data_IF_564015710595
#
_entry.id   IF_564015710595
#
_cell.length_a   1.000
_cell.length_b   1.000
_cell.length_c   1.000
_cell.angle_alpha   90.00
_cell.angle_beta   90.00
_cell.angle_gamma   90.00
#
_symmetry.space_group_name_H-M   'P 1'
#
loop_
_entity.id
_entity.type
_entity.pdbx_description
1 polymer ?
#
# COMPACT_ATOMS: atom_id res chain seq x y z
N UNK A 1 8.61 21.00 2.91
CA UNK A 1 8.18 19.75 4.54
C UNK A 1 7.07 20.31 4.67
N UNK A 2 6.48 21.20 5.03
CA UNK A 2 5.59 21.84 5.78
C UNK A 2 4.92 21.74 5.25
N UNK A 3 4.62 22.00 3.67
CA UNK A 3 3.93 22.25 2.55
C UNK A 3 2.74 20.87 2.46
N UNK A 4 3.77 19.85 2.38
CA UNK A 4 3.11 18.50 2.30
C UNK A 4 2.72 17.91 3.63
N UNK A 5 2.71 18.55 4.44
CA UNK A 5 2.29 17.84 5.25
C UNK A 5 0.58 18.73 6.17
N UNK A 6 0.59 20.11 5.81
CA UNK A 6 -0.40 20.86 5.79
C UNK A 6 -1.40 19.79 4.88
N UNK A 7 -0.95 20.08 3.28
CA UNK A 7 -2.06 19.32 2.44
C UNK A 7 -2.36 18.00 2.56
N UNK A 8 -1.08 17.04 2.73
CA UNK A 8 -1.26 15.63 2.30
C UNK A 8 -2.53 14.82 4.01
N UNK A 9 -2.12 16.13 5.16
CA UNK A 9 -2.35 15.49 6.47
C UNK A 9 -3.72 16.03 6.91
N UNK A 10 -3.46 17.37 6.82
CA UNK A 10 -4.74 18.46 7.48
C UNK A 10 -6.08 18.29 6.75
N UNK A 11 -6.01 18.63 5.14
CA UNK A 11 -7.31 18.42 4.54
C UNK A 11 -7.70 17.02 4.75
N UNK A 12 -7.01 15.71 4.90
CA UNK A 12 -7.75 14.46 4.79
C UNK A 12 -8.26 14.55 6.28
N UNK A 13 -7.36 14.28 7.45
CA UNK A 13 -8.18 14.74 8.79
C UNK A 13 -8.82 15.78 9.14
N UNK A 14 -9.57 16.69 8.48
CA UNK A 14 -10.38 17.54 8.66
C UNK A 14 -11.42 17.08 8.18
N UNK A 15 -11.38 16.52 6.73
CA UNK A 15 -12.53 16.18 6.34
C UNK A 15 -12.76 14.83 7.12
N UNK A 16 -12.41 13.89 7.50
CA UNK A 16 -12.50 12.83 8.49
C UNK A 16 -13.28 13.17 9.44
N UNK A 17 -12.48 13.85 10.30
CA UNK A 17 -13.23 14.16 11.33
C UNK A 17 -14.32 14.99 11.03
N UNK A 18 -14.70 15.93 10.43
CA UNK A 18 -15.79 15.90 10.21
C UNK A 18 -17.77 15.54 9.88
N UNK A 19 -16.60 14.53 9.00
CA UNK A 19 -17.46 13.17 8.66
C UNK A 19 -17.93 12.49 9.93
N UNK A 20 -17.49 12.06 10.54
CA UNK A 20 -17.12 11.84 12.32
C UNK A 20 -17.95 11.98 12.85
N UNK A 21 -17.77 13.62 13.45
CA UNK A 21 -19.14 14.64 13.93
C UNK A 21 -20.67 14.27 13.70
N UNK A 22 -20.25 14.44 12.11
CA UNK A 22 -21.76 14.28 11.23
C UNK A 22 -22.46 13.16 11.26
N UNK A 23 -21.87 11.78 12.01
CA UNK A 23 -21.93 10.52 12.17
C UNK A 23 -22.75 10.19 10.91
N UNK A 24 -22.03 10.69 9.97
CA UNK A 24 -21.85 10.25 8.20
C UNK A 24 -21.42 8.94 8.11
N UNK A 25 -22.36 7.51 8.30
CA UNK A 25 -21.92 6.30 7.98
C UNK A 25 -21.03 5.75 6.59
N UNK A 26 -19.62 5.45 7.23
CA UNK A 26 -18.92 5.18 6.17
C UNK A 26 -19.16 3.61 5.41
N UNK A 27 -20.42 3.04 5.84
CA UNK A 27 -20.43 2.02 5.06
C UNK A 27 -21.49 1.69 3.87
N UNK A 28 -22.19 3.38 3.52
CA UNK A 28 -23.06 2.75 2.40
C UNK A 28 -22.29 3.34 1.19
N UNK A 29 -21.25 3.51 1.05
CA UNK A 29 -20.13 4.13 -0.20
C UNK A 29 -19.15 5.25 -0.05
N UNK A 30 -18.22 5.46 -0.15
CA UNK A 30 -17.56 6.41 0.19
C UNK A 30 -18.22 7.43 -0.18
N UNK A 31 -18.48 8.42 0.69
CA UNK A 31 -19.21 9.70 0.52
C UNK A 31 -17.94 10.96 -0.56
N UNK A 32 -18.18 11.94 -1.12
CA UNK A 32 -17.56 12.48 -2.34
C UNK A 32 -16.41 13.14 -1.43
N UNK A 33 -16.48 13.77 -0.23
CA UNK A 33 -15.70 13.97 1.13
C UNK A 33 -14.54 12.98 1.76
N UNK A 34 -14.68 11.63 1.43
CA UNK A 34 -13.97 10.55 1.48
C UNK A 34 -13.14 10.28 0.62
N UNK A 35 -13.47 10.83 -0.67
CA UNK A 35 -12.66 10.76 -1.85
C UNK A 35 -11.77 11.81 -2.16
N UNK A 36 -12.27 12.69 -1.50
CA UNK A 36 -11.56 14.12 -1.91
C UNK A 36 -10.35 13.81 -0.71
N UNK A 37 -10.93 13.53 0.04
CA UNK A 37 -9.69 13.18 1.10
C UNK A 37 -8.41 12.48 0.90
N UNK A 38 -8.89 11.27 0.30
CA UNK A 38 -7.83 10.24 -0.27
C UNK A 38 -7.09 10.78 -1.55
N UNK A 39 -7.30 11.65 -2.22
CA UNK A 39 -6.46 12.62 -3.42
C UNK A 39 -5.15 13.68 -2.79
N UNK A 40 -5.88 14.16 -1.75
CA UNK A 40 -5.04 14.58 -1.10
C UNK A 40 -3.24 14.49 -1.28
N UNK A 41 -2.95 12.90 -0.85
CA UNK A 41 -1.68 12.87 -0.13
C UNK A 41 -0.69 13.15 -1.46
N UNK A 42 -0.87 12.81 -2.75
CA UNK A 42 -0.59 12.87 -3.89
C UNK A 42 -0.46 14.40 -4.19
N UNK A 43 -1.53 15.44 -3.91
CA UNK A 43 -1.80 16.43 -4.42
C UNK A 43 -0.44 17.63 -3.37
N UNK A 44 -0.04 17.08 -2.23
CA UNK A 44 0.52 17.47 -1.35
C UNK A 44 2.01 16.79 -1.61
N UNK A 45 2.10 15.86 -2.29
CA UNK A 45 3.53 15.76 -2.88
C UNK A 45 3.70 16.14 -4.08
N UNK A 46 2.79 16.41 -4.64
CA UNK A 46 2.97 17.38 -5.94
C UNK A 46 3.42 18.55 -5.57
N UNK A 47 2.82 19.56 -5.27
CA UNK A 47 2.46 20.53 -4.36
C UNK A 47 4.05 20.90 -3.85
N UNK A 48 4.80 19.97 -2.93
CA UNK A 48 4.84 20.49 -2.26
C UNK A 48 7.00 20.07 -2.99
N UNK A 49 6.88 19.03 -4.17
CA UNK A 49 7.76 18.90 -5.46
C UNK A 49 7.91 20.23 -5.58
N UNK A 50 6.86 20.77 -5.95
CA UNK A 50 6.76 21.99 -7.05
C UNK A 50 7.57 23.48 -6.36
N UNK A 51 6.95 23.49 -4.89
CA UNK A 51 7.69 24.48 -4.29
C UNK A 51 9.07 24.32 -3.71
N UNK A 52 9.54 22.61 -3.44
CA UNK A 52 11.21 22.88 -3.32
C UNK A 52 11.74 22.57 -4.64
N UNK A 53 10.99 22.26 -5.56
CA UNK A 53 12.27 21.87 -7.10
C UNK A 53 11.81 22.65 -8.14
N UNK A 54 10.68 23.17 -8.03
CA UNK A 54 10.11 23.86 -9.33
C UNK A 54 9.44 23.00 -10.42
N UNK A 55 9.39 23.41 -11.55
CA UNK A 55 9.42 22.23 -13.08
C UNK A 55 10.10 21.22 -12.75
N UNK A 56 11.56 21.33 -12.62
CA UNK A 56 12.69 20.13 -12.77
C UNK A 56 12.39 19.02 -12.12
N UNK A 57 12.11 19.28 -10.64
CA UNK A 57 11.24 18.52 -9.16
C UNK A 57 9.91 17.80 -10.02
N UNK A 58 9.27 18.43 -10.84
CA UNK A 58 8.01 17.78 -11.40
C UNK A 58 8.41 16.74 -12.35
N UNK A 59 9.01 17.25 -13.38
CA UNK A 59 9.57 16.61 -14.76
C UNK A 59 10.60 15.11 -14.06
N UNK A 60 11.22 15.59 -12.72
CA UNK A 60 11.19 13.70 -12.03
C UNK A 60 10.40 12.93 -11.42
N UNK A 61 9.69 13.70 -10.58
CA UNK A 61 8.49 13.20 -10.60
C UNK A 61 7.81 12.24 -11.70
N UNK A 62 7.16 13.17 -12.65
CA UNK A 62 6.54 12.34 -13.89
C UNK A 62 7.25 11.36 -14.31
N UNK A 63 8.49 11.56 -14.83
CA UNK A 63 9.50 10.58 -15.25
C UNK A 63 9.55 9.46 -13.98
N UNK A 64 9.63 9.06 -13.11
CA UNK A 64 9.65 8.03 -11.82
C UNK A 64 8.02 7.66 -12.42
N UNK A 65 6.94 8.11 -12.13
CA UNK A 65 5.31 7.60 -12.41
C UNK A 65 5.51 7.27 -13.86
N UNK A 66 6.19 7.04 -14.93
CA UNK A 66 6.21 6.34 -16.10
C UNK A 66 7.29 4.90 -15.89
N UNK A 67 8.45 5.14 -15.30
CA UNK A 67 9.28 4.29 -14.88
C UNK A 67 9.26 3.11 -15.30
N UNK A 68 8.87 2.43 -16.46
CA UNK A 68 8.75 0.90 -16.35
C UNK A 68 9.94 -0.29 -16.58
N UNK A 69 10.24 0.37 -17.30
CA UNK A 69 11.98 -0.48 -17.99
C UNK A 69 12.72 -1.10 -16.80
N UNK A 70 12.11 -1.81 -15.93
CA UNK A 70 12.99 -2.52 -14.70
C UNK A 70 12.97 -4.13 -14.80
N UNK A 71 13.62 -4.65 -14.30
CA UNK A 71 13.54 -6.84 -14.81
C UNK A 71 12.05 -6.96 -14.42
N UNK A 72 11.81 -8.41 -15.28
CA UNK A 72 10.43 -8.61 -14.90
C UNK A 72 9.62 -9.09 -13.66
N UNK A 73 11.07 -9.41 -12.79
CA UNK A 73 10.97 -10.26 -11.65
C UNK A 73 10.50 -8.86 -10.53
N UNK A 74 10.74 -7.72 -10.70
CA UNK A 74 9.92 -6.67 -9.67
C UNK A 74 8.57 -6.36 -10.66
N UNK A 75 8.00 -6.58 -11.94
CA UNK A 75 7.33 -6.57 -11.84
C UNK A 75 5.98 -7.13 -11.45
N UNK A 76 6.73 -8.91 -11.34
CA UNK A 76 6.16 -10.21 -10.57
C UNK A 76 5.77 -9.51 -9.10
N UNK A 77 7.09 -9.18 -8.70
CA UNK A 77 6.61 -8.48 -6.95
C UNK A 77 5.89 -7.98 -6.98
N UNK A 78 5.99 -6.77 -7.80
CA UNK A 78 4.54 -5.62 -7.51
C UNK A 78 3.22 -6.07 -7.45
N UNK A 79 2.90 -7.08 -8.59
CA UNK A 79 1.59 -7.65 -9.01
C UNK A 79 0.98 -8.89 -8.16
N UNK A 80 2.08 -10.00 -8.08
CA UNK A 80 1.95 -10.83 -6.83
C UNK A 80 2.45 -11.09 -5.52
N UNK A 81 3.24 -10.08 -5.08
CA UNK A 81 3.48 -10.17 -3.43
C UNK A 81 2.11 -10.30 -2.64
N UNK A 82 1.46 -9.77 -2.76
CA UNK A 82 0.04 -9.21 -1.92
C UNK A 82 -0.88 -10.47 -2.09
N UNK A 83 -1.33 -10.52 -3.44
CA UNK A 83 -1.66 -11.85 -3.51
C UNK A 83 -1.36 -13.36 -2.95
N UNK A 84 0.26 -13.77 -3.10
CA UNK A 84 0.90 -14.48 -2.49
C UNK A 84 0.29 -14.33 -0.85
N UNK A 85 0.60 -13.09 -0.23
CA UNK A 85 0.10 -13.29 1.30
C UNK A 85 -1.22 -13.90 1.35
N UNK A 86 -1.98 -13.37 1.05
CA UNK A 86 -3.78 -13.92 0.67
C UNK A 86 -3.64 -15.09 0.63
N UNK A 87 -2.92 -15.87 -0.49
CA UNK A 87 -3.09 -17.19 -0.59
C UNK A 87 -2.61 -17.41 0.33
N UNK A 88 -1.35 -17.46 0.80
CA UNK A 88 -0.88 -18.12 2.01
C UNK A 88 -1.69 -18.59 3.25
N UNK A 89 -2.19 -16.96 3.60
CA UNK A 89 -3.27 -16.99 4.87
C UNK A 89 -4.06 -17.62 4.73
N UNK A 90 -5.09 -18.10 3.32
CA UNK A 90 -6.34 -18.57 2.99
C UNK A 90 -5.58 -19.84 3.15
N UNK A 91 -4.71 -20.94 2.75
CA UNK A 91 -4.85 -21.67 2.45
C UNK A 91 -4.36 -22.74 3.84
N UNK A 92 -3.35 -21.66 4.91
CA UNK A 92 -3.00 -22.11 5.98
C UNK A 92 -4.15 -21.92 6.78
N UNK A 93 -5.11 -21.32 6.84
CA UNK A 93 -6.68 -21.05 7.71
C UNK A 93 -7.14 -22.50 7.09
N UNK A 94 -7.35 -22.60 6.17
CA UNK A 94 -8.32 -23.96 5.66
C UNK A 94 -7.05 -25.43 6.30
N UNK A 95 -6.04 -25.42 5.95
CA UNK A 95 -5.48 -26.28 6.59
C UNK A 95 -5.66 -26.72 8.02
N UNK A 96 -5.55 -25.58 8.93
CA UNK A 96 -6.06 -25.80 10.19
C UNK A 96 -7.40 -26.11 10.68
N UNK A 97 -8.13 -25.62 10.00
CA UNK A 97 -9.79 -26.02 10.39
C UNK A 97 -10.18 -27.12 9.52
N UNK A 98 -9.92 -27.97 8.74
CA UNK A 98 -10.46 -29.53 7.86
C UNK A 98 -10.52 -29.04 6.18
N UNK A 99 -10.70 -27.37 5.76
CA UNK A 99 -10.97 -27.74 4.91
C UNK A 99 -10.43 -27.83 3.50
N UNK A 100 -10.59 -28.80 2.54
CA UNK A 100 -10.47 -28.83 1.45
C UNK A 100 -10.67 -27.84 0.19
N UNK A 101 -9.33 -27.43 0.13
CA UNK A 101 -9.23 -26.24 -1.06
C UNK A 101 -8.87 -26.51 -2.15
N UNK A 102 -10.42 -26.75 -2.67
CA UNK A 102 -10.43 -26.94 -4.30
C UNK A 102 -9.92 -25.54 -5.04
N UNK A 103 -8.61 -25.37 -6.12
CA UNK A 103 -8.22 -24.24 -6.71
C UNK A 103 -8.90 -23.84 -7.83
N UNK A 104 -10.00 -22.68 -8.02
CA UNK A 104 -10.74 -22.85 -9.12
C UNK A 104 -10.31 -21.25 -9.39
N UNK A 105 -8.70 -21.47 -10.49
CA UNK A 105 -8.47 -19.59 -10.78
C UNK A 105 -9.50 -19.40 -11.66
N UNK A 106 -10.05 -19.87 -12.68
CA UNK A 106 -10.41 -19.68 -13.78
C UNK A 106 -11.87 -18.63 -13.43
N UNK A 107 -12.55 -19.05 -12.63
CA UNK A 107 -13.73 -18.34 -11.61
C UNK A 107 -13.21 -17.16 -11.61
N UNK A 108 -12.15 -16.36 -11.70
CA UNK A 108 -11.70 -15.15 -10.84
C UNK A 108 -12.13 -13.99 -12.65
N UNK A 109 -11.95 -14.71 -13.65
CA UNK A 109 -12.12 -14.06 -14.93
C UNK A 109 -13.34 -13.92 -15.34
N UNK A 110 -14.68 -14.35 -14.51
CA UNK A 110 -16.25 -14.41 -15.05
C UNK A 110 -16.30 -13.72 -13.90
N UNK A 111 -15.91 -12.79 -13.13
CA UNK A 111 -16.30 -11.77 -12.00
C UNK A 111 -15.88 -9.91 -12.78
N UNK A 112 -17.46 -9.62 -13.82
CA UNK A 112 -16.93 -8.51 -14.01
C UNK A 112 -17.06 -7.28 -13.48
N UNK A 113 -17.33 -7.76 -12.06
CA UNK A 113 -16.88 -6.45 -11.03
C UNK A 113 -15.50 -6.20 -10.93
N UNK A 114 -14.36 -7.17 -10.74
CA UNK A 114 -13.39 -7.51 -10.64
C UNK A 114 -12.50 -6.35 -11.94
N UNK A 115 -12.91 -6.40 -12.89
CA UNK A 115 -12.49 -4.97 -13.97
C UNK A 115 -12.72 -3.65 -13.48
N UNK A 116 -13.91 -3.66 -12.50
CA UNK A 116 -14.57 -2.25 -11.98
C UNK A 116 -12.83 -2.18 -10.84
N UNK A 117 -13.23 -3.24 -10.27
CA UNK A 117 -12.27 -3.15 -8.87
C UNK A 117 -10.69 -2.62 -9.54
N UNK A 118 -10.19 -3.33 -10.84
CA UNK A 118 -9.05 -2.88 -11.50
C UNK A 118 -9.11 -1.59 -12.25
N UNK A 119 -10.27 -0.86 -12.59
CA UNK A 119 -10.10 0.50 -13.36
C UNK A 119 -10.42 1.83 -12.00
N UNK A 120 -11.48 1.30 -11.23
CA UNK A 120 -11.51 2.35 -9.93
C UNK A 120 -10.94 2.06 -8.58
N UNK A 121 -9.99 0.82 -8.11
CA UNK A 121 -9.35 0.77 -7.28
C UNK A 121 -8.11 1.50 -7.58
N UNK A 122 -7.25 1.47 -8.98
CA UNK A 122 -6.21 2.59 -8.87
C UNK A 122 -6.58 3.92 -8.72
N UNK A 123 -7.68 4.68 -8.99
CA UNK A 123 -8.02 5.60 -8.50
C UNK A 123 -8.53 5.78 -6.51
N UNK A 124 -8.16 4.85 -5.43
CA UNK A 124 -9.22 4.78 -4.74
C UNK A 124 -7.77 4.89 -3.75
N UNK A 125 -6.91 4.84 -3.67
CA UNK A 125 -5.52 4.81 -3.08
C UNK A 125 -4.28 4.86 -3.59
N UNK A 126 -4.02 3.86 -4.82
CA UNK A 126 -2.48 4.16 -5.40
C UNK A 126 -1.77 5.22 -6.03
N UNK A 127 -3.00 5.72 -6.69
CA UNK A 127 -2.42 7.15 -7.44
C UNK A 127 -3.05 8.35 -6.48
N UNK A 128 -3.85 8.07 -5.50
CA UNK A 128 -3.81 9.06 -4.83
C UNK A 128 -2.91 9.86 -3.50
N UNK A 129 -2.21 8.58 -3.38
CA UNK A 129 -1.24 8.35 -2.42
C UNK A 129 0.15 7.96 -2.38
N UNK A 130 0.61 7.24 -3.83
CA UNK A 130 2.25 7.41 -3.86
C UNK A 130 2.83 7.99 -4.37
N UNK A 131 2.28 9.47 -5.33
CA UNK A 131 2.94 10.49 -5.57
C UNK A 131 3.73 11.30 -4.12
N UNK A 132 2.81 11.02 -3.41
CA UNK A 132 3.25 11.26 -1.99
C UNK A 132 4.00 11.04 -0.88
N UNK A 133 3.83 9.72 -0.97
CA UNK A 133 4.70 8.84 -0.66
C UNK A 133 5.78 8.49 -1.06
N UNK A 134 6.29 7.67 -2.02
CA UNK A 134 7.35 7.16 -2.78
C UNK A 134 7.38 8.16 -3.59
N UNK A 135 6.66 9.19 -4.17
CA UNK A 135 6.93 10.32 -5.26
C UNK A 135 7.65 11.68 -4.30
N UNK A 136 7.47 11.90 -3.23
CA UNK A 136 7.96 12.88 -2.47
C UNK A 136 9.18 12.55 -1.44
N UNK A 137 7.98 11.68 -0.31
CA UNK A 137 8.24 11.78 1.07
C UNK A 137 9.72 10.52 1.50
N UNK A 138 9.36 9.37 0.51
CA UNK A 138 10.30 8.11 0.98
C UNK A 138 11.74 8.88 0.37
N UNK A 139 12.21 9.42 -0.85
CA UNK A 139 13.51 10.05 -1.76
C UNK A 139 14.03 11.14 0.09
N UNK A 140 13.40 11.63 0.79
CA UNK A 140 13.90 12.90 1.17
C UNK A 140 13.96 11.95 2.97
N UNK A 141 13.21 10.91 3.42
CA UNK A 141 13.87 10.16 4.62
C UNK A 141 14.97 9.39 3.81
N UNK A 142 15.30 8.90 2.39
CA UNK A 142 16.50 8.03 2.43
C UNK A 142 17.53 8.94 2.48
N UNK A 143 17.48 10.38 2.38
CA UNK A 143 18.74 11.10 2.48
C UNK A 143 18.96 11.39 3.78
N UNK A 144 18.19 10.98 5.11
CA UNK A 144 18.85 11.12 6.58
C UNK A 144 18.68 9.96 7.51
N UNK A 145 18.16 9.11 6.61
CA UNK A 145 17.98 7.96 7.49
C UNK A 145 18.06 6.40 6.97
N UNK A 146 18.44 5.33 7.40
CA UNK A 146 18.43 3.75 6.62
C UNK A 146 17.59 3.38 6.40
N UNK A 147 17.62 2.88 4.87
CA UNK A 147 16.56 2.05 4.38
C UNK A 147 15.36 1.60 5.38
N UNK A 148 15.93 0.92 6.20
CA UNK A 148 14.81 0.14 7.46
C UNK A 148 14.09 1.39 8.17
N UNK A 149 15.08 2.50 8.51
CA UNK A 149 14.61 3.63 9.82
C UNK A 149 13.61 4.32 8.98
N UNK A 150 12.96 4.15 6.97
CA UNK A 150 12.96 5.32 6.08
C UNK A 150 11.51 4.84 6.41
N UNK A 151 11.24 3.14 6.17
CA UNK A 151 10.46 2.42 5.83
C UNK A 151 9.51 2.46 6.73
N UNK A 152 9.92 2.91 8.06
CA UNK A 152 9.34 2.20 9.29
C UNK A 152 8.58 3.93 9.39
N UNK A 153 9.41 5.02 9.58
CA UNK A 153 8.88 6.25 9.69
C UNK A 153 7.56 6.53 8.83
N UNK A 154 8.13 6.20 7.38
CA UNK A 154 6.94 6.22 6.61
C UNK A 154 5.68 5.54 6.50
N UNK A 155 6.09 4.12 6.95
CA UNK A 155 4.54 3.21 7.79
C UNK A 155 3.95 3.82 8.93
N UNK A 156 4.60 4.82 9.70
CA UNK A 156 4.00 4.94 10.57
C UNK A 156 3.00 6.01 10.35
N UNK A 157 3.58 6.96 9.34
CA UNK A 157 3.18 8.23 9.25
C UNK A 157 2.40 7.59 7.95
N UNK A 158 1.89 6.49 7.42
CA UNK A 158 0.97 6.07 6.48
C UNK A 158 -0.04 5.98 7.51
N UNK A 159 -0.10 4.95 9.07
CA UNK A 159 -0.93 4.56 9.73
C UNK A 159 -1.77 6.15 10.11
N UNK A 160 -0.31 6.84 10.46
CA UNK A 160 -0.85 8.33 10.96
C UNK A 160 -2.30 8.77 10.47
N UNK A 161 -1.81 8.83 8.99
CA UNK A 161 -2.53 9.43 7.98
C UNK A 161 -4.03 8.74 7.67
N UNK A 162 -4.43 7.54 8.37
CA UNK A 162 -5.32 6.97 8.19
C UNK A 162 -6.28 6.92 9.80
N UNK A 163 -6.35 8.15 10.02
CA UNK A 163 -6.76 9.01 11.10
C UNK A 163 -8.18 8.14 11.56
N UNK A 164 -9.26 7.60 10.71
CA UNK A 164 -10.42 7.32 10.89
C UNK A 164 -10.13 5.94 11.42
N UNK A 165 -9.28 5.06 11.48
CA UNK A 165 -8.42 4.01 11.97
C UNK A 165 -8.72 4.02 13.60
N UNK A 166 -8.29 5.12 13.80
CA UNK A 166 -7.90 5.26 15.30
C UNK A 166 -8.98 5.60 16.35
N UNK A 167 -10.26 5.58 15.38
CA UNK A 167 -11.93 5.83 15.52
C UNK A 167 -12.41 3.81 16.76
N UNK A 168 -11.59 3.05 15.82
CA UNK A 168 -11.58 1.57 16.12
C UNK A 168 -10.81 1.14 17.40
N UNK A 169 -10.91 -0.09 17.64
CA UNK A 169 -10.34 -0.88 19.01
C UNK A 169 -8.61 -0.33 18.74
N UNK A 170 -8.10 -0.64 19.67
CA UNK A 170 -6.66 -0.88 20.03
C UNK A 170 -5.77 -1.64 19.10
N UNK A 171 -6.63 -3.25 19.37
CA UNK A 171 -5.96 -3.98 18.22
C UNK A 171 -5.88 -4.07 17.35
N UNK A 172 -7.45 -3.78 16.56
CA UNK A 172 -7.48 -2.88 15.57
C UNK A 172 -6.12 -2.29 14.92
N UNK A 173 -6.29 -0.90 15.77
CA UNK A 173 -5.02 0.30 15.51
C UNK A 173 -3.96 -0.58 15.15
N UNK A 174 -3.38 -1.14 16.28
CA UNK A 174 -2.09 -1.94 16.73
C UNK A 174 -1.73 -2.83 15.21
N UNK A 175 -2.87 -3.65 14.49
CA UNK A 175 -2.54 -4.81 13.62
C UNK A 175 -2.66 -4.08 12.40
N UNK A 176 -3.25 -2.62 12.03
CA UNK A 176 -3.24 -2.14 11.06
C UNK A 176 -1.78 -1.13 10.76
N UNK A 177 -1.76 -0.77 12.16
CA UNK A 177 0.19 0.20 11.70
C UNK A 177 0.88 -0.62 11.51
N UNK A 178 1.18 -1.96 12.44
CA UNK A 178 1.75 -3.33 11.87
C UNK A 178 1.63 -3.53 10.87
N UNK A 179 0.77 -3.71 9.87
CA UNK A 179 0.69 -4.31 8.15
C UNK A 179 1.03 -2.72 7.60
N UNK A 180 0.96 -1.55 7.59
CA UNK A 180 1.00 -0.29 6.83
C UNK A 180 2.40 -0.42 7.19
N UNK A 181 3.67 -0.28 7.98
CA UNK A 181 4.94 -0.40 8.72
C UNK A 181 5.18 -1.94 7.42
N UNK A 182 4.91 -3.08 7.43
CA UNK A 182 5.92 -3.91 6.92
C UNK A 182 5.24 -3.81 5.11
N UNK A 183 3.93 -3.26 4.61
CA UNK A 183 3.57 -3.20 3.21
C UNK A 183 4.68 -1.80 3.14
N UNK A 184 5.08 -0.66 4.19
CA UNK A 184 5.98 0.24 3.60
C UNK A 184 7.65 -0.27 3.50
N UNK A 185 7.91 -1.24 4.12
CA UNK A 185 9.37 -1.84 4.37
C UNK A 185 9.24 -2.66 2.67
N UNK A 186 8.44 -3.76 2.36
CA UNK A 186 7.83 -4.49 1.06
C UNK A 186 8.12 -3.41 -0.08
N UNK A 187 7.28 -2.51 -0.30
CA UNK A 187 7.37 -1.36 -1.15
C UNK A 187 8.81 -0.35 -1.10
N UNK A 188 9.34 -0.46 -0.30
CA UNK A 188 10.64 0.58 -0.21
C UNK A 188 12.04 -0.83 -0.66
N UNK A 189 11.65 -1.53 -0.20
CA UNK A 189 12.57 -3.00 -1.01
C UNK A 189 12.55 -3.08 -2.79
N UNK A 190 11.36 -2.82 -3.36
CA UNK A 190 11.50 -3.04 -4.68
C UNK A 190 11.98 -1.41 -4.92
N UNK A 191 10.78 -0.18 -4.27
CA UNK A 191 11.75 1.36 -4.90
C UNK A 191 12.98 1.07 -5.26
N UNK A 192 13.87 0.60 -4.11
CA UNK A 192 15.31 1.08 -4.55
C UNK A 192 15.76 0.47 -5.28
N UNK A 193 15.46 -1.18 -5.90
CA UNK A 193 15.74 -1.81 -6.87
C UNK A 193 15.25 -1.24 -8.33
N UNK A 194 14.01 -0.49 -7.73
CA UNK A 194 13.46 0.28 -9.55
C UNK A 194 13.86 1.64 -9.91
N UNK A 195 14.84 1.70 -9.25
CA UNK A 195 15.53 3.24 -9.36
C UNK A 195 14.23 4.64 -9.26
N UNK A 196 13.84 4.16 -8.35
CA UNK A 196 12.84 5.07 -7.73
C UNK A 196 11.59 5.00 -8.26
N UNK A 197 11.34 3.75 -9.19
CA UNK A 197 9.76 4.08 -9.66
C UNK A 197 8.47 3.91 -8.85
N UNK A 198 7.87 5.11 -9.11
CA UNK A 198 6.44 5.51 -8.51
C UNK A 198 5.68 4.64 -9.18
N UNK A 199 6.02 4.19 -10.47
CA UNK A 199 4.48 3.49 -11.24
C UNK A 199 4.70 2.21 -10.38
N UNK A 200 5.91 1.47 -10.08
CA UNK A 200 5.86 -0.12 -9.41
C UNK A 200 5.16 0.29 -8.10
N UNK A 201 5.53 1.12 -7.31
CA UNK A 201 4.66 1.31 -6.05
C UNK A 201 3.28 1.69 -6.47
N UNK A 202 2.58 2.12 -7.30
CA UNK A 202 1.44 2.43 -7.69
C UNK A 202 0.87 0.87 -7.94
N UNK A 203 1.27 0.25 -8.75
CA UNK A 203 0.86 -1.10 -9.09
C UNK A 203 0.63 -2.04 -7.78
N UNK A 204 2.10 -2.01 -6.96
CA UNK A 204 1.99 -2.74 -5.88
C UNK A 204 0.64 -2.47 -4.82
N UNK A 205 0.74 -1.54 -4.45
CA UNK A 205 -0.45 -0.83 -4.05
C UNK A 205 -1.86 -1.24 -4.49
N UNK A 206 -1.97 -0.92 -5.96
CA UNK A 206 -2.69 -1.50 -6.62
C UNK A 206 -3.57 -2.81 -6.28
N UNK A 207 -2.81 -3.78 -6.63
CA UNK A 207 -2.41 -5.38 -5.82
C UNK A 207 -3.25 -5.80 -4.50
N UNK A 208 -3.62 -4.64 -3.78
CA UNK A 208 -3.49 -4.75 -2.75
C UNK A 208 -5.51 -4.75 -2.69
N UNK A 209 -5.68 -4.37 -3.03
CA UNK A 209 -7.30 -4.25 -3.65
C UNK A 209 -8.09 -5.31 -4.06
N UNK A 210 -7.34 -6.16 -5.14
CA UNK A 210 -8.13 -7.29 -5.85
C UNK A 210 -7.56 -8.48 -5.27
N UNK A 211 -6.23 -8.60 -4.47
CA UNK A 211 -5.55 -9.66 -4.03
C UNK A 211 -6.56 -10.32 -3.25
N UNK A 212 -7.40 -9.93 -1.80
CA UNK A 212 -8.04 -10.67 -1.48
C UNK A 212 -9.12 -11.21 -1.66
N UNK A 213 -9.87 -10.54 -3.05
CA UNK A 213 -10.48 -11.22 -3.75
C UNK A 213 -10.67 -12.19 -4.84
N UNK A 214 -9.72 -11.95 -5.16
CA UNK A 214 -8.84 -13.11 -5.82
C UNK A 214 -8.39 -14.68 -5.49
N UNK A 215 -7.66 -13.80 -3.98
CA UNK A 215 -7.69 -14.93 -2.88
C UNK A 215 -9.22 -15.95 -2.57
N UNK A 216 -10.13 -15.53 -2.75
CA UNK A 216 -11.50 -15.53 -2.05
C UNK A 216 -11.91 -16.45 -3.41
N UNK A 217 -12.58 -15.74 -4.06
CA UNK A 217 -12.65 -16.60 -5.41
C UNK A 217 -12.13 -17.94 -6.06
N UNK A 218 -10.58 -17.48 -5.66
CA UNK A 218 -9.94 -18.79 -6.41
C UNK A 218 -9.82 -19.99 -4.99
N UNK A 219 -10.12 -19.35 -3.86
CA UNK A 219 -10.25 -20.87 -3.26
C UNK A 219 -11.75 -20.82 -2.62
N UNK A 220 -13.22 -21.00 -3.10
CA UNK A 220 -14.58 -20.67 -2.87
C UNK A 220 -14.82 -21.88 -1.55
N UNK A 221 -14.37 -22.64 -1.17
CA UNK A 221 -14.83 -24.00 -0.44
C UNK A 221 -14.14 -23.06 1.08
N UNK A 222 -12.91 -22.42 1.03
CA UNK A 222 -12.10 -22.13 2.26
C UNK A 222 -12.40 -21.01 3.07
N UNK A 223 -12.35 -20.99 4.18
CA UNK A 223 -13.28 -20.25 5.14
C UNK A 223 -12.50 -18.96 4.80
N UNK A 224 -12.77 -18.06 5.18
CA UNK A 224 -12.04 -16.57 4.68
C UNK A 224 -11.22 -16.36 6.15
N UNK A 225 -9.32 -16.72 6.00
CA UNK A 225 -8.72 -16.09 6.77
C UNK A 225 -8.90 -14.77 7.90
N UNK A 226 -9.24 -14.45 9.23
CA UNK A 226 -9.19 -13.08 10.11
C UNK A 226 -8.16 -12.50 9.28
N UNK A 227 -8.44 -11.06 9.32
CA UNK A 227 -7.33 -10.29 9.07
C UNK A 227 -6.16 -10.14 9.89
N UNK A 228 -6.03 -10.78 10.80
CA UNK A 228 -4.76 -10.45 12.07
C UNK A 228 -3.67 -11.87 10.75
N UNK A 229 -3.82 -13.11 10.45
CA UNK A 229 -3.36 -13.80 10.05
C UNK A 229 -2.88 -13.18 8.89
N UNK A 230 -3.96 -12.28 7.95
CA UNK A 230 -3.37 -11.79 6.60
C UNK A 230 -1.56 -10.97 7.04
N UNK A 231 -2.14 -10.26 7.98
CA UNK A 231 -0.95 -9.20 8.83
C UNK A 231 0.33 -9.93 9.59
N UNK A 232 -0.17 -10.80 10.00
CA UNK A 232 1.09 -11.99 10.24
C UNK A 232 2.21 -12.52 9.29
N UNK A 233 1.17 -12.70 8.20
CA UNK A 233 1.93 -13.72 7.28
C UNK A 233 2.81 -12.15 6.08
N UNK A 234 2.33 -10.94 6.34
CA UNK A 234 2.90 -10.32 5.45
C UNK A 234 3.65 -9.63 6.37
N UNK A 235 3.94 -9.62 7.85
CA UNK A 235 4.96 -8.99 8.90
C UNK A 235 5.64 -10.08 8.46
N UNK A 236 5.78 -11.70 8.38
CA UNK A 236 6.64 -12.56 8.50
C UNK A 236 7.61 -12.37 7.41
N UNK A 237 6.51 -12.15 6.13
CA UNK A 237 7.86 -11.63 4.75
C UNK A 237 8.80 -10.63 5.40
N UNK A 238 7.81 -9.66 5.43
CA UNK A 238 8.65 -8.18 5.63
C UNK A 238 10.04 -8.69 6.81
N UNK A 239 9.83 -8.98 8.25
CA UNK A 239 10.85 -9.68 9.05
C UNK A 239 12.00 -10.30 8.21
N UNK A 240 11.33 -11.53 7.35
CA UNK A 240 12.57 -12.40 6.36
C UNK A 240 13.59 -11.30 5.53
N UNK A 241 12.69 -10.07 4.92
CA UNK A 241 13.65 -9.53 4.12
C UNK A 241 14.32 -8.48 4.58
N UNK A 242 14.07 -8.40 5.58
CA UNK A 242 14.89 -7.30 6.91
C UNK A 242 15.89 -7.82 7.68
N UNK A 243 16.02 -9.11 7.73
CA UNK A 243 17.22 -10.52 8.21
C UNK A 243 17.96 -10.86 7.29
N UNK A 244 17.39 -10.84 6.06
CA UNK A 244 18.37 -11.22 5.13
C UNK A 244 18.70 -10.12 4.66
N UNK A 245 18.69 -8.92 4.42
CA UNK A 245 19.34 -7.79 3.95
C UNK A 245 19.95 -6.94 4.93
N UNK A 246 20.37 -7.65 6.76
CA UNK A 246 20.36 -6.71 7.44
C UNK A 246 20.00 -5.58 7.58
N UNK A 247 18.84 -5.41 7.27
CA UNK A 247 18.01 -4.33 7.78
C UNK A 247 18.22 -3.25 6.45
N UNK A 248 19.42 -3.46 5.81
CA UNK A 248 20.09 -2.70 4.30
C UNK A 248 18.80 -2.86 2.99
N UNK A 249 17.65 -3.30 3.46
CA UNK A 249 16.98 -3.74 1.94
C UNK A 249 17.31 -3.37 0.83
N UNK A 250 17.92 -3.37 0.81
CA UNK A 250 19.32 -3.95 -0.67
C UNK A 250 19.35 -5.08 -0.38
N UNK A 251 18.90 -5.88 -1.76
CA UNK A 251 19.32 -7.20 -2.21
C UNK A 251 20.77 -6.97 -2.75
N UNK A 252 21.58 -7.19 -2.51
CA UNK A 252 23.08 -6.98 -3.43
C UNK A 252 23.13 -8.13 -4.36
N UNK A 253 23.22 -7.52 -5.09
CA UNK A 253 23.74 -8.62 -6.46
C UNK A 253 25.42 -8.72 -6.53
N UNK A 254 25.32 -10.00 -5.71
CA UNK A 254 26.90 -10.08 -5.77
C UNK A 254 27.71 -10.23 -6.24
N UNK A 255 28.43 -9.38 -7.00
CA UNK A 255 29.57 -9.49 -8.39
C UNK A 255 29.43 -8.34 -8.95
#
# INVERSE_FOLDING_TARGET
>A
MIAFFLVSFGIPWATWIALKIRHTSFTKGPPLGLMVGLAFCSVGGIVATYIENGRSGLRDLARRCVLYRVSVAWWLYALFLVLGVHVIATVTYASVHGGVVPIRPLEVFRQWWLFYMFVFGLFQGPLSEELGWRGFLLPRLLNNYSPLQASVILGLMGAAWHINVFFSTISTVALFTASIVAASILTTVMFLHTRGSVLLAIVMHWSIMPGKDIARISFPSAQEPPDWLRAVVGIAVALTIVVATRGQLSLRADG
#
